data_IF_048982497137
#
_entry.id   IF_048982497137
#
_cell.length_a   1.000
_cell.length_b   1.000
_cell.length_c   1.000
_cell.angle_alpha   90.00
_cell.angle_beta   90.00
_cell.angle_gamma   90.00
#
_symmetry.space_group_name_H-M   'P 1'
#
loop_
_entity.id
_entity.type
_entity.pdbx_description
1 polymer ?
#
# COMPACT_ATOMS: atom_id res chain seq x y z
N UNK A 1 -81.34 -42.88 -0.06
CA UNK A 1 -80.01 -43.76 0.18
C UNK A 1 -79.15 -42.47 -0.37
N UNK A 2 -79.03 -41.97 0.34
CA UNK A 2 -77.80 -40.92 0.25
C UNK A 2 -76.66 -40.58 0.74
N UNK A 3 -75.47 -40.73 -0.54
CA UNK A 3 -74.21 -40.51 -0.64
C UNK A 3 -73.47 -39.42 -0.40
N UNK A 4 -72.46 -39.80 0.97
CA UNK A 4 -71.90 -38.65 1.32
C UNK A 4 -70.49 -38.43 0.22
N UNK A 5 -70.15 -37.49 -0.33
CA UNK A 5 -68.60 -37.29 -0.77
C UNK A 5 -67.78 -36.15 0.25
N UNK A 6 -66.91 -36.59 0.63
CA UNK A 6 -65.83 -36.03 1.38
C UNK A 6 -65.02 -35.58 0.83
N UNK A 7 -64.89 -33.76 0.58
CA UNK A 7 -64.15 -33.64 -0.14
C UNK A 7 -62.51 -33.28 0.62
N UNK A 8 -61.71 -33.80 0.17
CA UNK A 8 -60.04 -33.72 1.37
C UNK A 8 -59.75 -32.31 0.53
N UNK A 9 -59.84 -31.28 1.29
CA UNK A 9 -58.88 -30.15 0.34
C UNK A 9 -57.69 -30.18 0.83
N UNK A 10 -56.75 -30.22 -0.37
CA UNK A 10 -54.81 -30.19 0.27
C UNK A 10 -54.79 -29.18 0.03
N UNK A 11 -54.22 -28.58 1.04
CA UNK A 11 -53.32 -27.04 0.97
C UNK A 11 -52.37 -27.20 1.20
N UNK A 12 -51.82 -26.45 -0.09
CA UNK A 12 -50.59 -26.69 -0.72
C UNK A 12 -49.56 -25.33 0.31
N UNK A 13 -48.74 -25.39 1.18
CA UNK A 13 -48.14 -24.30 1.58
C UNK A 13 -47.46 -24.14 0.38
N UNK A 14 -47.13 -23.05 -0.09
CA UNK A 14 -46.06 -22.46 -0.80
C UNK A 14 -45.18 -21.91 0.28
N UNK A 15 -43.94 -22.62 0.46
CA UNK A 15 -42.56 -22.07 0.92
C UNK A 15 -41.77 -20.99 -0.06
N UNK A 16 -41.93 -19.84 0.24
CA UNK A 16 -41.08 -18.47 -0.71
C UNK A 16 -40.04 -19.02 0.29
N UNK A 17 -39.29 -19.78 -0.27
CA UNK A 17 -38.05 -19.03 0.08
C UNK A 17 -36.94 -18.21 -0.73
N UNK A 18 -36.97 -17.07 0.32
CA UNK A 18 -36.17 -15.90 0.03
C UNK A 18 -35.31 -16.07 0.33
N UNK A 19 -34.59 -16.52 -1.52
CA UNK A 19 -33.27 -16.53 -1.71
C UNK A 19 -32.35 -14.34 -1.83
N UNK A 20 -32.07 -14.18 -0.73
CA UNK A 20 -31.26 -13.19 -0.67
C UNK A 20 -30.38 -13.07 -1.12
N UNK A 21 -30.45 -12.59 -2.46
CA UNK A 21 -29.74 -12.15 -3.52
C UNK A 21 -28.11 -11.37 -3.05
N UNK A 22 -26.84 -11.75 -3.77
CA UNK A 22 -25.98 -10.95 -3.00
C UNK A 22 -26.15 -9.17 -3.28
N UNK A 23 -25.91 -8.74 -1.66
CA UNK A 23 -26.33 -7.56 -1.38
C UNK A 23 -25.06 -6.86 -2.05
N UNK A 24 -25.11 -6.00 -3.33
CA UNK A 24 -24.32 -5.07 -3.79
C UNK A 24 -24.13 -3.88 -2.80
N UNK A 25 -23.15 -3.13 -3.20
CA UNK A 25 -23.05 -1.48 -2.32
C UNK A 25 -23.56 -0.27 -3.26
N UNK A 26 -24.87 -0.28 -3.15
CA UNK A 26 -25.43 0.81 -4.23
C UNK A 26 -25.34 2.43 -3.80
N UNK A 27 -24.64 2.55 -2.46
CA UNK A 27 -24.56 4.59 -2.25
C UNK A 27 -22.97 4.30 -1.99
N UNK A 28 -22.15 5.31 -2.20
CA UNK A 28 -21.03 6.00 -1.79
C UNK A 28 -20.95 7.15 -1.55
N UNK A 29 -19.96 7.55 -0.44
CA UNK A 29 -20.02 9.07 -0.17
C UNK A 29 -18.45 9.12 0.22
N UNK A 30 -17.98 10.63 0.09
CA UNK A 30 -16.49 10.84 -0.11
C UNK A 30 -16.45 10.98 1.20
N UNK A 31 -15.28 10.44 2.16
CA UNK A 31 -15.11 10.83 3.18
C UNK A 31 -13.50 11.42 3.97
N UNK A 32 -13.53 12.07 5.00
CA UNK A 32 -12.10 12.02 5.23
C UNK A 32 -11.11 11.25 5.13
N UNK A 33 -9.82 11.07 4.00
CA UNK A 33 -8.79 10.41 4.09
C UNK A 33 -8.14 10.35 5.11
N UNK A 34 -8.66 11.34 6.31
CA UNK A 34 -7.47 11.42 7.64
C UNK A 34 -8.22 10.36 8.82
N UNK A 35 -9.62 9.94 8.16
CA UNK A 35 -10.64 9.85 9.13
C UNK A 35 -10.12 8.24 9.55
N UNK A 36 -9.96 7.87 10.65
CA UNK A 36 -9.86 6.51 11.28
C UNK A 36 -10.85 5.98 11.32
N UNK A 37 -11.08 4.62 10.06
CA UNK A 37 -11.66 3.94 10.04
C UNK A 37 -10.99 2.14 9.84
N UNK A 38 -11.91 1.59 10.59
CA UNK A 38 -11.34 -0.07 11.01
C UNK A 38 -12.67 -1.10 10.82
N UNK A 39 -13.01 -0.92 9.39
CA UNK A 39 -13.96 -2.06 9.14
C UNK A 39 -13.72 -3.55 9.18
N UNK A 40 -12.42 -3.89 8.98
CA UNK A 40 -11.96 -5.42 9.35
C UNK A 40 -10.28 -5.20 10.25
N UNK A 41 -10.32 -6.14 10.25
CA UNK A 41 -8.82 -6.50 11.09
C UNK A 41 -7.66 -6.95 10.46
N UNK A 42 -7.75 -6.28 9.02
CA UNK A 42 -6.98 -5.89 7.92
C UNK A 42 -6.14 -4.89 7.80
N UNK A 43 -5.14 -4.94 6.88
CA UNK A 43 -4.72 -4.22 6.62
C UNK A 43 -5.29 -2.89 6.03
N UNK A 44 -5.30 -1.54 6.52
CA UNK A 44 -5.98 -0.27 6.06
C UNK A 44 -5.15 0.99 5.18
N UNK A 45 -5.84 1.92 5.06
CA UNK A 45 -5.09 3.02 5.15
C UNK A 45 -4.85 3.90 6.22
N UNK A 46 -5.53 3.59 7.58
CA UNK A 46 -4.59 4.56 8.41
C UNK A 46 -3.71 3.94 8.75
N UNK A 47 -3.11 2.26 8.88
CA UNK A 47 -1.88 2.02 8.61
C UNK A 47 -0.92 2.31 8.16
N UNK A 48 -1.08 2.36 6.45
CA UNK A 48 -0.52 2.83 5.21
C UNK A 48 0.21 4.24 5.85
N UNK A 49 -0.72 4.99 6.65
CA UNK A 49 -0.23 6.54 6.78
C UNK A 49 0.15 6.30 7.93
N UNK A 50 0.25 5.95 8.83
CA UNK A 50 1.06 5.85 10.32
C UNK A 50 2.31 5.48 9.77
N UNK A 51 2.63 4.46 8.87
CA UNK A 51 4.09 3.35 8.24
C UNK A 51 4.45 4.92 7.48
N UNK A 52 3.97 5.32 6.36
CA UNK A 52 4.25 6.47 5.99
C UNK A 52 5.49 7.77 6.47
N UNK A 53 4.04 8.49 7.84
CA UNK A 53 4.38 9.69 8.52
C UNK A 53 5.44 9.12 9.03
N UNK A 54 5.73 8.08 9.86
CA UNK A 54 7.22 7.52 10.84
C UNK A 54 8.58 7.56 10.55
N UNK A 55 8.33 6.72 9.00
CA UNK A 55 9.49 6.81 7.98
C UNK A 55 9.81 7.71 7.49
N UNK A 56 9.26 8.72 7.05
CA UNK A 56 9.05 10.67 6.74
C UNK A 56 9.69 11.04 7.70
N UNK A 57 9.24 11.35 8.52
CA UNK A 57 9.82 11.85 9.89
C UNK A 57 10.97 11.63 9.95
N UNK A 58 11.57 10.09 10.02
CA UNK A 58 12.89 9.87 10.67
C UNK A 58 14.16 9.92 9.40
N UNK A 59 13.76 10.02 8.32
CA UNK A 59 14.55 9.89 7.40
C UNK A 59 14.73 11.62 7.42
N UNK A 60 13.71 12.20 7.62
CA UNK A 60 13.95 13.90 7.46
C UNK A 60 15.56 14.03 9.01
N UNK A 61 14.81 13.64 9.69
CA UNK A 61 15.80 13.81 11.14
C UNK A 61 17.45 13.13 10.91
N UNK A 62 17.30 12.05 10.12
CA UNK A 62 18.43 11.89 10.14
C UNK A 62 19.51 12.12 8.91
N UNK A 63 18.69 12.95 7.76
CA UNK A 63 19.18 14.14 7.29
C UNK A 63 20.10 15.40 7.80
N UNK A 64 18.84 15.98 8.57
CA UNK A 64 19.11 17.22 9.05
C UNK A 64 19.90 17.32 10.21
N UNK A 65 20.06 15.86 10.75
CA UNK A 65 21.27 15.65 11.79
C UNK A 65 22.79 14.99 10.66
N UNK A 66 22.90 15.51 9.62
CA UNK A 66 24.05 15.39 9.14
C UNK A 66 24.20 17.08 8.16
N UNK A 67 25.37 17.08 8.03
CA UNK A 67 26.19 18.03 7.51
C UNK A 67 25.89 17.11 5.55
N UNK A 68 25.18 16.81 5.49
CA UNK A 68 24.59 16.14 3.67
C UNK A 68 24.58 16.98 3.14
N UNK A 69 24.71 17.17 1.75
CA UNK A 69 24.14 17.79 0.67
C UNK A 69 23.39 16.99 -0.25
N UNK A 70 22.05 17.18 -0.03
CA UNK A 70 20.96 17.27 -0.44
C UNK A 70 20.99 15.67 -2.01
N UNK A 71 21.20 14.65 -0.84
CA UNK A 71 21.42 13.09 -1.36
C UNK A 71 20.33 12.92 -2.55
N UNK A 72 20.93 12.12 -3.34
CA UNK A 72 20.44 11.10 -4.77
C UNK A 72 20.16 9.72 -4.10
N UNK A 73 18.85 9.75 -4.38
CA UNK A 73 18.39 8.32 -4.56
C UNK A 73 17.60 7.62 -5.38
N UNK A 74 17.53 6.14 -5.09
CA UNK A 74 16.85 5.57 -5.63
C UNK A 74 15.66 4.19 -4.46
N UNK A 75 14.44 4.63 -4.88
CA UNK A 75 13.53 4.22 -4.00
C UNK A 75 13.30 2.34 -4.50
N UNK A 76 13.31 1.35 -3.74
CA UNK A 76 12.53 0.30 -4.09
C UNK A 76 11.06 0.11 -3.86
N UNK A 77 10.16 -1.19 -4.31
CA UNK A 77 8.69 -0.91 -3.99
C UNK A 77 8.94 -1.91 -2.27
N UNK A 78 8.57 -1.36 -1.17
CA UNK A 78 8.99 -2.47 -0.01
C UNK A 78 8.22 -4.01 -0.39
N UNK A 79 8.71 -5.04 0.02
CA UNK A 79 8.39 -6.53 0.05
C UNK A 79 7.20 -6.34 1.34
N UNK A 80 5.97 -6.95 0.39
CA UNK A 80 5.19 -7.31 1.38
C UNK A 80 5.41 -8.98 1.64
N UNK A 81 5.65 -9.34 2.96
CA UNK A 81 5.90 -10.34 3.86
C UNK A 81 4.84 -10.42 4.83
N UNK A 82 3.67 -10.58 4.82
CA UNK A 82 2.51 -10.74 5.12
C UNK A 82 1.63 -11.90 4.60
N UNK A 83 0.79 -12.21 5.13
CA UNK A 83 -0.30 -13.65 4.56
C UNK A 83 -1.70 -12.80 3.90
N UNK A 84 -1.15 -11.02 3.94
CA UNK A 84 -2.68 -10.61 2.68
C UNK A 84 -2.05 -9.28 2.01
N UNK A 85 -2.93 -9.58 1.08
CA UNK A 85 -2.49 -8.71 0.12
C UNK A 85 -2.72 -7.11 0.58
N UNK A 86 -1.33 -6.61 0.20
CA UNK A 86 -1.44 -5.14 0.97
C UNK A 86 -0.75 -4.28 -0.50
N UNK A 87 -1.19 -3.35 -1.27
CA UNK A 87 -1.28 -2.39 -1.92
C UNK A 87 0.51 -1.77 -1.77
N UNK A 88 1.56 -2.16 -1.84
CA UNK A 88 2.94 -1.89 -1.64
C UNK A 88 3.54 -0.77 -2.65
N UNK A 89 2.72 -0.75 -3.73
CA UNK A 89 2.68 0.43 -4.55
C UNK A 89 2.47 1.62 -4.10
N UNK A 90 0.72 1.90 -3.84
CA UNK A 90 0.18 2.76 -2.76
C UNK A 90 1.41 3.25 -1.56
N UNK A 91 1.72 2.40 -1.00
CA UNK A 91 2.98 2.41 0.37
C UNK A 91 3.96 3.43 -0.59
N UNK A 92 4.49 2.41 -1.36
CA UNK A 92 5.83 3.71 -2.38
C UNK A 92 5.55 5.04 -2.60
N UNK A 93 4.51 5.01 -3.38
CA UNK A 93 4.05 6.49 -4.05
C UNK A 93 3.56 6.99 -3.16
N UNK A 94 3.32 6.79 -1.64
CA UNK A 94 2.67 7.95 -0.29
C UNK A 94 3.73 8.16 0.00
N UNK A 95 5.12 7.45 0.20
CA UNK A 95 6.70 7.81 0.76
C UNK A 95 7.23 8.98 0.06
N UNK A 96 7.42 7.97 -1.26
CA UNK A 96 7.98 8.93 -2.61
C UNK A 96 7.89 10.23 -2.07
N UNK A 97 6.21 10.58 -2.82
CA UNK A 97 5.45 11.87 -2.96
C UNK A 97 6.17 12.99 -1.82
N UNK A 98 5.77 12.49 -0.57
CA UNK A 98 6.38 13.60 0.47
C UNK A 98 7.31 13.53 0.90
N UNK A 99 8.48 12.80 0.58
CA UNK A 99 9.84 12.75 0.58
C UNK A 99 9.91 13.84 -0.78
N UNK A 100 9.69 13.71 -1.72
CA UNK A 100 9.96 14.49 -2.99
C UNK A 100 9.64 16.35 -2.55
N UNK A 101 8.68 16.10 -1.72
CA UNK A 101 7.87 17.68 -1.45
C UNK A 101 8.65 17.97 -0.56
N UNK A 102 9.15 17.09 0.57
CA UNK A 102 10.29 17.77 1.67
C UNK A 102 11.29 18.39 0.91
N UNK A 103 11.75 18.54 -0.32
CA UNK A 103 12.62 19.26 -0.64
C UNK A 103 13.72 18.72 -0.50
N UNK A 104 14.61 17.62 0.57
CA UNK A 104 15.35 17.41 1.62
C UNK A 104 15.94 16.34 0.46
N UNK A 105 15.61 15.58 -0.33
CA UNK A 105 16.17 14.77 -1.03
C UNK A 105 16.31 14.71 -2.72
N UNK A 106 16.84 14.09 -3.70
CA UNK A 106 16.89 14.50 -4.98
C UNK A 106 16.56 13.00 -5.46
N UNK A 107 15.27 12.52 -5.94
CA UNK A 107 15.19 10.82 -6.14
C UNK A 107 15.18 10.90 -8.07
N UNK A 108 15.64 9.65 -7.95
CA UNK A 108 15.84 9.52 -9.42
C UNK A 108 14.72 8.16 -9.71
N UNK A 109 13.88 8.27 -10.82
CA UNK A 109 13.11 6.94 -11.17
C UNK A 109 13.97 5.92 -11.81
N UNK A 110 14.12 4.93 -11.64
CA UNK A 110 14.74 3.45 -12.26
C UNK A 110 13.77 3.77 -12.82
N UNK A 111 12.59 3.21 -13.39
CA UNK A 111 11.81 2.91 -14.33
C UNK A 111 11.38 2.97 -15.42
N UNK A 112 11.44 4.75 -15.14
CA UNK A 112 11.50 5.53 -16.61
C UNK A 112 12.75 5.24 -17.32
N UNK A 113 13.96 4.45 -17.17
CA UNK A 113 15.33 4.68 -17.67
C UNK A 113 15.33 3.72 -18.92
N UNK A 114 14.37 2.90 -19.11
CA UNK A 114 14.44 2.23 -20.33
C UNK A 114 13.52 2.72 -21.88
N UNK A 115 12.43 4.02 -21.31
CA UNK A 115 11.87 4.87 -21.57
C UNK A 115 12.71 5.69 -22.35
N UNK A 116 13.53 6.19 -21.64
CA UNK A 116 14.49 7.47 -21.82
C UNK A 116 15.60 7.13 -22.84
N UNK A 117 15.99 5.23 -22.47
CA UNK A 117 17.15 5.14 -23.22
C UNK A 117 16.50 4.82 -24.76
N UNK A 118 15.13 4.18 -25.69
CA UNK A 118 14.54 4.38 -26.29
C UNK A 118 14.00 5.84 -27.14
N UNK A 119 13.67 6.93 -25.58
CA UNK A 119 14.00 8.51 -26.41
C UNK A 119 15.02 8.88 -27.23
N UNK A 120 15.93 8.52 -26.89
CA UNK A 120 17.81 8.66 -26.76
C UNK A 120 17.85 8.43 -28.21
N UNK A 121 17.49 6.98 -28.32
CA UNK A 121 17.54 6.42 -29.37
C UNK A 121 16.54 7.09 -30.48
N UNK A 122 15.60 7.65 -30.27
CA UNK A 122 14.38 8.51 -30.97
C UNK A 122 14.92 9.88 -31.54
N UNK A 123 15.58 10.50 -30.57
CA UNK A 123 16.17 12.01 -30.94
C UNK A 123 17.20 12.02 -31.35
N UNK A 124 18.09 10.72 -31.41
CA UNK A 124 19.44 10.72 -32.13
C UNK A 124 18.93 10.34 -33.52
N UNK A 125 18.04 10.02 -33.91
CA UNK A 125 17.50 9.71 -35.35
C UNK A 125 17.91 10.48 -36.58
N UNK A 126 17.76 11.83 -36.10
CA UNK A 126 17.99 13.31 -36.95
C UNK A 126 16.57 13.66 -37.30
N UNK A 127 15.21 13.29 -36.39
CA UNK A 127 13.68 13.57 -36.35
C UNK A 127 14.10 14.80 -35.29
N UNK A 128 14.70 14.94 -34.28
CA UNK A 128 14.45 15.95 -33.69
C UNK A 128 16.12 16.77 -33.73
N UNK A 129 15.88 17.92 -33.88
CA UNK A 129 16.61 19.52 -34.07
C UNK A 129 18.37 19.38 -32.75
N UNK A 130 18.99 19.13 -33.64
CA UNK A 130 20.21 18.86 -33.03
C UNK A 130 20.77 19.69 -31.74
N UNK A 131 20.32 20.77 -31.84
CA UNK A 131 20.50 21.60 -30.50
C UNK A 131 19.11 21.27 -29.75
N UNK A 132 18.28 20.58 -29.72
CA UNK A 132 17.38 20.03 -28.81
C UNK A 132 17.92 18.86 -28.24
N UNK A 133 18.15 18.01 -29.42
CA UNK A 133 18.63 16.00 -28.83
C UNK A 133 19.11 16.30 -27.46
N UNK A 134 18.54 15.68 -26.91
CA UNK A 134 19.11 14.86 -25.02
C UNK A 134 19.64 13.71 -25.57
N UNK A 135 20.96 13.31 -25.44
CA UNK A 135 21.51 11.85 -25.22
C UNK A 135 21.65 11.36 -23.91
N UNK A 136 22.66 9.91 -23.91
CA UNK A 136 22.87 9.83 -22.68
C UNK A 136 24.47 10.58 -22.20
N UNK A 137 24.82 10.56 -20.81
CA UNK A 137 26.15 11.02 -20.40
C UNK A 137 25.82 12.00 -19.41
N UNK A 138 24.47 12.39 -19.64
CA UNK A 138 23.96 13.39 -18.54
C UNK A 138 23.01 13.25 -17.02
N UNK A 139 22.97 11.47 -17.02
CA UNK A 139 22.00 11.18 -16.04
C UNK A 139 22.90 10.94 -14.66
N UNK A 140 22.45 11.08 -13.41
CA UNK A 140 22.87 11.33 -12.27
C UNK A 140 23.25 10.25 -11.82
N UNK A 141 23.77 9.40 -11.19
CA UNK A 141 23.79 7.99 -10.17
C UNK A 141 23.60 8.36 -8.89
N UNK A 142 22.40 7.60 -8.35
CA UNK A 142 21.81 7.68 -6.57
C UNK A 142 23.45 7.11 -5.89
N UNK A 143 23.19 7.65 -4.61
CA UNK A 143 24.03 7.15 -3.67
C UNK A 143 23.46 6.32 -3.10
N UNK A 144 21.94 6.31 -2.45
CA UNK A 144 21.30 5.27 -1.87
C UNK A 144 20.54 4.98 -2.54
N UNK A 145 20.30 3.58 -1.47
CA UNK A 145 19.11 2.96 -1.97
C UNK A 145 18.05 2.30 -0.67
N UNK A 146 16.65 3.38 -1.22
CA UNK A 146 16.18 2.74 -0.09
C UNK A 146 15.41 1.02 -0.41
N UNK A 147 15.20 0.82 1.00
CA UNK A 147 14.08 -0.98 0.51
C UNK A 147 13.67 -0.67 1.75
N UNK A 148 12.76 -2.03 1.61
CA UNK A 148 11.54 -1.67 2.88
C UNK A 148 10.78 -3.57 2.82
N UNK A 149 10.19 -4.09 3.91
CA UNK A 149 9.73 -4.81 4.23
C UNK A 149 8.61 -4.88 5.21
N UNK A 150 7.06 -5.23 4.52
CA UNK A 150 6.01 -5.21 5.99
C UNK A 150 6.20 -6.49 6.32
N UNK A 151 6.23 -6.96 7.48
CA UNK A 151 5.74 -8.57 8.24
C UNK A 151 4.56 -8.44 8.80
N UNK A 152 3.63 -9.54 8.93
CA UNK A 152 2.65 -9.34 10.36
C UNK A 152 2.04 -11.11 11.41
N UNK A 153 1.87 -10.87 12.35
CA UNK A 153 1.33 -11.81 13.06
C UNK A 153 0.37 -11.78 13.82
N UNK A 154 -0.64 -12.96 13.27
CA UNK A 154 -1.58 -12.77 13.74
C UNK A 154 -2.27 -14.03 15.11
N UNK A 155 -1.99 -13.82 16.16
CA UNK A 155 -2.78 -14.52 16.90
C UNK A 155 -4.32 -14.16 17.37
N UNK A 156 -5.08 -15.90 17.48
CA UNK A 156 -6.22 -15.44 17.59
C UNK A 156 -6.80 -16.65 18.96
N UNK A 157 -7.19 -16.59 19.82
CA UNK A 157 -7.97 -17.28 21.06
C UNK A 157 -9.64 -17.07 21.08
N UNK A 158 -10.30 -18.07 21.13
CA UNK A 158 -11.68 -17.87 21.15
C UNK A 158 -12.11 -16.70 20.53
N UNK A 159 -13.00 -15.49 21.16
CA UNK A 159 -13.61 -14.43 20.85
C UNK A 159 -12.20 -13.09 20.52
N UNK A 160 -10.92 -13.16 20.67
CA UNK A 160 -9.80 -12.18 20.59
C UNK A 160 -9.11 -12.59 19.82
N UNK A 161 -8.88 -11.51 18.59
CA UNK A 161 -7.81 -11.72 17.58
C UNK A 161 -6.78 -10.64 18.10
N UNK A 162 -5.56 -10.49 17.97
CA UNK A 162 -4.65 -9.68 17.69
C UNK A 162 -3.72 -9.43 16.15
N UNK A 163 -4.08 -8.90 15.51
CA UNK A 163 -3.27 -8.51 14.56
C UNK A 163 -2.20 -7.27 14.35
N UNK A 164 -0.46 -8.26 14.99
CA UNK A 164 0.48 -7.23 14.40
C UNK A 164 0.84 -7.32 12.92
N UNK A 165 1.66 -6.03 12.98
CA UNK A 165 2.28 -5.24 10.99
C UNK A 165 3.75 -5.14 12.22
N UNK A 166 4.82 -5.11 11.66
CA UNK A 166 6.11 -4.71 11.84
C UNK A 166 6.20 -3.90 10.28
N UNK A 167 6.87 -2.59 9.88
CA UNK A 167 6.71 -2.39 8.37
C UNK A 167 8.62 -1.67 9.06
N UNK A 168 9.51 -1.97 8.24
CA UNK A 168 10.98 -1.85 8.54
C UNK A 168 11.28 -1.35 7.04
N UNK A 169 12.19 -0.47 6.67
CA UNK A 169 12.68 0.39 6.17
C UNK A 169 13.97 0.60 6.26
N UNK A 170 15.05 0.60 5.30
CA UNK A 170 16.42 0.73 5.58
C UNK A 170 17.08 1.45 4.04
N UNK A 171 18.13 2.48 4.38
CA UNK A 171 18.85 2.80 3.18
C UNK A 171 20.24 1.99 2.93
N UNK A 172 20.49 1.58 2.08
CA UNK A 172 21.77 0.89 1.57
C UNK A 172 23.04 2.18 0.94
N UNK A 173 23.66 2.75 1.12
CA UNK A 173 25.11 3.24 0.29
C UNK A 173 25.57 2.36 -0.74
N UNK A 174 24.85 2.55 -2.01
CA UNK A 174 25.54 2.13 -3.36
C UNK A 174 26.71 1.68 -3.33
N UNK A 175 27.82 2.16 -3.08
CA UNK A 175 29.11 2.33 -3.14
C UNK A 175 29.93 1.19 -2.36
N UNK A 176 29.24 1.29 -1.04
CA UNK A 176 29.65 0.52 0.25
C UNK A 176 28.89 -0.79 0.40
N UNK A 177 27.73 -0.67 0.16
CA UNK A 177 26.71 -1.62 0.54
C UNK A 177 26.60 -1.39 2.25
N UNK A 178 26.96 -0.69 2.55
CA UNK A 178 26.07 -0.46 4.00
C UNK A 178 25.37 0.48 4.36
N UNK A 179 24.43 -0.49 5.29
CA UNK A 179 23.18 -0.07 6.02
C UNK A 179 23.42 1.40 6.55
N UNK A 180 22.74 2.57 6.09
CA UNK A 180 23.58 3.95 6.76
C UNK A 180 22.04 4.42 7.47
N UNK A 181 21.23 3.84 7.46
CA UNK A 181 19.81 4.17 8.09
C UNK A 181 18.73 2.83 8.06
N UNK A 182 18.31 3.05 9.17
CA UNK A 182 17.12 1.28 9.39
C UNK A 182 16.19 2.16 10.37
N UNK A 183 14.81 2.12 10.24
CA UNK A 183 13.78 2.44 11.05
C UNK A 183 12.64 1.65 11.40
N UNK A 184 11.66 1.49 11.55
CA UNK A 184 10.31 0.63 11.73
C UNK A 184 9.07 1.15 12.43
N UNK A 185 8.59 0.61 12.11
CA UNK A 185 6.45 0.90 12.94
C UNK A 185 6.11 -0.33 12.68
N UNK A 186 5.63 -0.36 14.14
CA UNK A 186 4.80 -1.56 14.73
C UNK A 186 3.61 -0.58 14.81
N UNK A 187 2.58 -1.40 14.49
CA UNK A 187 0.96 -1.62 14.26
C UNK A 187 0.67 -2.93 15.57
N UNK A 188 -0.39 -2.89 16.20
CA UNK A 188 -1.09 -3.57 17.22
C UNK A 188 -2.98 -2.93 16.79
N UNK A 189 -3.16 -4.59 16.28
CA UNK A 189 -4.76 -3.73 16.57
C UNK A 189 -4.94 -5.19 17.40
N UNK A 190 -6.36 -4.89 18.23
CA UNK A 190 -7.02 -5.64 18.78
C UNK A 190 -8.46 -5.80 18.46
N UNK A 191 -8.83 -7.12 17.99
CA UNK A 191 -10.37 -7.28 17.65
C UNK A 191 -10.80 -8.51 18.47
N UNK A 192 -12.43 -7.90 18.84
CA UNK A 192 -13.39 -9.01 19.41
C UNK A 192 -14.36 -9.22 18.98
N UNK A 193 -14.80 -10.60 18.27
CA UNK A 193 -15.79 -11.13 17.85
C UNK A 193 -17.51 -10.76 18.30
N UNK A 194 -18.17 -9.99 18.03
CA UNK A 194 -19.75 -9.72 18.82
C UNK A 194 -20.50 -11.47 18.60
N UNK A 195 -21.07 -11.73 19.31
CA UNK A 195 -21.57 -12.82 19.59
C UNK A 195 -23.10 -12.06 18.94
N UNK A 196 -23.31 -12.34 17.64
CA UNK A 196 -24.78 -12.35 16.82
C UNK A 196 -25.48 -12.86 17.85
N UNK A 197 -26.53 -12.20 18.67
CA UNK A 197 -27.80 -12.65 19.12
C UNK A 197 -28.35 -12.87 18.09
N UNK A 198 -29.30 -14.51 18.59
CA UNK A 198 -30.40 -14.80 17.99
C UNK A 198 -31.61 -14.37 18.09
#
# INVERSE_FOLDING_TARGET
>A
MKTWALGLTLTTTLILSACGGPRAFTRGEYGDPNEISMLDDKWNQNDMQLVAKKMIGSMEGWIDGRAVEKPVVILEVPRNRTSEHIDMQALYDHVKTALIQSGKFTFLDKTARQEIAEEYEYQGSGYVREDEAQGPGNQRGARYMMGGVITSTVQQVGSQKVVYYKATFEWTDIATTEIVWTDQKEITTHFKKQSIGF
#
